data_IF_917158829971
#
_entry.id   IF_917158829971
#
_cell.length_a   1.000
_cell.length_b   1.000
_cell.length_c   1.000
_cell.angle_alpha   90.00
_cell.angle_beta   90.00
_cell.angle_gamma   90.00
#
_symmetry.space_group_name_H-M   'P 1'
#
loop_
_entity.id
_entity.type
_entity.pdbx_description
1 polymer ?
#
# COMPACT_ATOMS: atom_id res chain seq x y z
N UNK A 1 11.68 -9.56 -1.89
CA UNK A 1 10.61 -10.51 -1.78
C UNK A 1 9.67 -10.27 -1.39
N UNK A 2 8.36 -10.65 -0.84
CA UNK A 2 7.63 -10.83 0.12
C UNK A 2 7.02 -12.09 -0.63
N UNK A 3 6.21 -13.05 0.37
CA UNK A 3 6.02 -14.07 0.36
C UNK A 3 4.52 -14.82 1.01
N UNK A 4 3.74 -14.76 0.85
CA UNK A 4 2.59 -15.41 1.22
C UNK A 4 2.24 -16.79 1.27
N UNK A 5 2.47 -17.89 2.04
CA UNK A 5 2.57 -19.05 1.79
C UNK A 5 1.03 -19.83 3.00
N UNK A 6 -0.18 -20.09 1.70
CA UNK A 6 -1.07 -20.64 2.57
C UNK A 6 -1.69 -20.90 3.93
N UNK A 7 -1.90 -18.82 3.80
CA UNK A 7 -2.31 -18.09 5.34
C UNK A 7 -3.68 -18.31 5.28
N UNK A 8 -4.04 -18.68 6.64
CA UNK A 8 -5.34 -18.83 7.27
C UNK A 8 -6.00 -17.79 7.84
N UNK A 9 -6.83 -17.36 8.38
CA UNK A 9 -6.97 -16.34 9.44
C UNK A 9 -8.89 -16.48 9.67
N UNK A 10 -9.18 -16.61 11.20
CA UNK A 10 -10.26 -16.83 10.94
C UNK A 10 -10.77 -15.42 12.40
N UNK A 11 -11.55 -14.83 12.06
CA UNK A 11 -11.67 -13.25 13.29
C UNK A 11 -13.79 -13.95 13.50
N UNK A 12 -13.57 -13.70 15.15
CA UNK A 12 -15.09 -14.10 15.58
C UNK A 12 -15.36 -15.58 15.19
N UNK A 13 -14.66 -16.57 15.23
CA UNK A 13 -15.07 -17.56 14.66
C UNK A 13 -15.64 -17.79 12.88
N UNK A 14 -15.47 -17.09 12.31
CA UNK A 14 -15.81 -17.07 10.70
C UNK A 14 -14.48 -16.97 9.85
N UNK A 15 -14.00 -17.91 9.12
CA UNK A 15 -12.63 -17.91 7.82
C UNK A 15 -12.85 -16.28 7.22
N UNK A 16 -11.91 -15.73 7.39
CA UNK A 16 -11.96 -14.58 6.73
C UNK A 16 -11.15 -14.59 5.42
N UNK A 17 -9.50 -15.44 5.41
CA UNK A 17 -8.70 -15.12 4.86
C UNK A 17 -8.12 -16.92 4.93
N UNK A 18 -8.59 -17.40 3.59
CA UNK A 18 -8.67 -18.62 3.22
C UNK A 18 -7.79 -19.52 2.04
N UNK A 19 -6.26 -19.76 2.60
CA UNK A 19 -5.51 -20.31 1.88
C UNK A 19 -4.86 -19.18 0.61
N UNK A 20 -4.62 -18.38 1.43
CA UNK A 20 -4.05 -17.17 0.42
C UNK A 20 -2.67 -17.33 0.44
N UNK A 21 -2.41 -17.37 -1.25
CA UNK A 21 -0.81 -17.28 -1.12
C UNK A 21 -0.23 -16.57 -2.62
N UNK A 22 0.24 -15.72 -2.11
CA UNK A 22 0.86 -15.07 -3.57
C UNK A 22 2.43 -14.11 -3.58
N UNK A 23 3.06 -13.41 -3.94
CA UNK A 23 4.04 -13.13 -3.89
C UNK A 23 3.93 -11.57 -4.42
N UNK A 24 4.88 -10.79 -3.56
CA UNK A 24 5.44 -8.80 -4.23
C UNK A 24 6.86 -8.94 -3.88
N UNK A 25 7.05 -8.70 -5.45
CA UNK A 25 8.22 -8.40 -6.04
C UNK A 25 8.75 -7.11 -5.40
N UNK A 26 9.88 -6.62 -5.32
CA UNK A 26 10.20 -5.20 -5.62
C UNK A 26 10.16 -4.26 -6.84
N UNK A 27 10.06 -3.38 -7.12
CA UNK A 27 9.93 -2.78 -8.02
C UNK A 27 8.64 -2.89 -8.97
N UNK A 28 7.59 -3.41 -8.20
CA UNK A 28 6.38 -3.94 -9.26
C UNK A 28 5.16 -3.47 -8.51
N UNK A 29 4.23 -3.01 -8.89
CA UNK A 29 2.80 -2.59 -8.17
C UNK A 29 1.99 -3.60 -8.30
N UNK A 30 1.42 -4.22 -7.81
CA UNK A 30 0.76 -5.33 -7.22
C UNK A 30 -0.86 -4.77 -6.72
N UNK A 31 -1.86 -5.49 -7.29
CA UNK A 31 -3.24 -5.42 -6.69
C UNK A 31 -3.53 -6.10 -5.93
N UNK A 32 -4.13 -6.47 -4.68
CA UNK A 32 -4.83 -7.11 -3.88
C UNK A 32 -6.24 -6.63 -4.20
N UNK A 33 -7.56 -6.86 -5.15
CA UNK A 33 -8.65 -6.89 -5.26
C UNK A 33 -9.66 -7.37 -4.90
N UNK A 34 -11.17 -7.02 -5.08
CA UNK A 34 -12.02 -7.92 -4.81
C UNK A 34 -13.18 -7.14 -4.14
N UNK A 35 -14.24 -7.64 -3.56
CA UNK A 35 -15.46 -7.43 -3.48
C UNK A 35 -15.32 -6.81 -1.78
N UNK A 36 -16.33 -5.91 -1.32
CA UNK A 36 -16.34 -5.38 0.49
C UNK A 36 -16.32 -7.13 1.33
N UNK A 37 -15.66 -6.97 2.02
CA UNK A 37 -15.89 -8.34 2.78
C UNK A 37 -14.93 -9.70 2.19
N UNK A 38 -14.26 -8.96 1.20
CA UNK A 38 -13.24 -10.22 0.72
C UNK A 38 -12.20 -11.00 1.59
N UNK A 39 -11.61 -9.91 2.38
CA UNK A 39 -10.34 -10.47 3.06
C UNK A 39 -9.57 -9.47 3.06
N UNK A 40 -9.50 -8.32 1.92
CA UNK A 40 -8.28 -7.51 1.56
C UNK A 40 -7.86 -7.20 3.14
N UNK A 41 -8.59 -6.43 3.52
CA UNK A 41 -7.94 -5.53 4.56
C UNK A 41 -7.00 -6.10 5.99
N UNK A 42 -7.63 -7.26 6.15
CA UNK A 42 -7.47 -8.28 6.68
C UNK A 42 -6.63 -9.07 6.35
N UNK A 43 -5.49 -9.52 5.10
CA UNK A 43 -4.78 -9.39 4.37
C UNK A 43 -3.09 -8.55 4.45
N UNK A 44 -3.88 -7.46 4.19
CA UNK A 44 -2.47 -6.46 4.45
C UNK A 44 -2.80 -6.12 5.99
N UNK A 45 -3.41 -6.77 7.34
CA UNK A 45 -3.29 -6.33 8.49
C UNK A 45 -2.55 -7.51 9.16
N UNK A 46 -2.44 -8.96 8.30
CA UNK A 46 -1.46 -10.20 8.24
C UNK A 46 0.07 -9.82 8.07
N UNK A 47 0.36 -8.79 6.41
CA UNK A 47 1.44 -8.67 6.14
C UNK A 47 2.14 -7.18 6.68
N UNK A 48 0.88 -6.23 7.27
CA UNK A 48 1.53 -5.58 8.48
C UNK A 48 2.34 -6.18 9.42
N UNK A 49 1.81 -7.14 10.03
CA UNK A 49 1.52 -7.29 11.64
C UNK A 49 0.71 -6.96 13.04
N UNK A 50 -0.22 -6.26 12.04
CA UNK A 50 -1.12 -5.91 13.02
C UNK A 50 -1.91 -7.11 13.99
N UNK A 51 -2.12 -8.03 12.84
CA UNK A 51 -2.82 -9.59 13.45
C UNK A 51 -2.00 -10.64 12.78
N UNK A 52 -2.15 -11.83 13.61
CA UNK A 52 -1.67 -13.00 13.27
C UNK A 52 -2.33 -14.03 12.84
N UNK A 53 -1.51 -14.50 11.56
CA UNK A 53 -1.99 -15.66 10.98
C UNK A 53 -2.46 -16.92 12.09
N UNK A 54 -3.51 -17.89 11.46
CA UNK A 54 -3.52 -18.88 12.49
C UNK A 54 -2.79 -19.74 11.82
N UNK A 55 -3.00 -20.30 10.22
CA UNK A 55 -1.90 -20.94 9.80
C UNK A 55 -1.08 -20.51 8.67
N UNK A 56 -0.36 -20.88 8.02
CA UNK A 56 0.59 -20.41 6.92
C UNK A 56 1.59 -20.00 7.05
N UNK A 57 2.60 -19.12 6.57
CA UNK A 57 3.83 -18.62 6.71
C UNK A 57 3.72 -17.14 6.08
N UNK A 58 4.66 -16.13 5.92
CA UNK A 58 5.08 -14.92 5.53
C UNK A 58 5.86 -14.78 5.42
N UNK A 59 6.93 -15.02 4.57
CA UNK A 59 8.71 -14.65 4.18
C UNK A 59 8.71 -13.57 3.76
N UNK A 60 9.79 -12.75 4.32
CA UNK A 60 10.38 -12.32 3.21
C UNK A 60 12.28 -11.78 3.55
N UNK A 61 12.46 -12.07 1.79
CA UNK A 61 14.06 -12.01 1.92
C UNK A 61 14.47 -13.56 2.60
N UNK A 62 13.96 -14.38 2.37
CA UNK A 62 14.49 -16.05 3.06
C UNK A 62 14.08 -16.53 4.69
N UNK A 63 13.88 -15.19 5.32
CA UNK A 63 13.44 -14.99 6.73
C UNK A 63 11.67 -15.16 6.63
N UNK A 64 11.33 -16.02 7.20
CA UNK A 64 9.67 -16.11 8.30
C UNK A 64 9.55 -15.09 9.55
N UNK A 65 9.05 -14.08 9.18
CA UNK A 65 8.27 -12.84 9.57
C UNK A 65 6.95 -13.01 10.12
N UNK A 66 6.56 -14.46 9.97
CA UNK A 66 5.04 -14.61 10.44
C UNK A 66 4.87 -14.29 12.19
N UNK A 67 5.44 -14.46 12.86
CA UNK A 67 5.67 -14.29 14.38
C UNK A 67 5.69 -12.64 14.46
N UNK A 68 6.81 -11.40 13.71
CA UNK A 68 7.06 -10.84 13.83
C UNK A 68 5.98 -9.49 14.42
N UNK A 69 6.04 -8.75 15.24
CA UNK A 69 5.08 -7.72 15.37
C UNK A 69 5.31 -6.52 14.27
N UNK A 70 4.35 -5.37 13.79
CA UNK A 70 4.54 -4.36 13.11
C UNK A 70 5.65 -3.32 12.65
N UNK A 71 6.25 -3.28 13.85
CA UNK A 71 7.43 -2.63 14.23
C UNK A 71 8.68 -3.08 13.69
N UNK A 72 8.36 -4.65 13.96
CA UNK A 72 10.01 -4.97 13.33
C UNK A 72 9.42 -5.35 11.98
N UNK A 73 8.42 -5.78 11.71
CA UNK A 73 8.37 -5.76 9.88
C UNK A 73 8.76 -4.18 9.31
N UNK A 74 8.55 -3.09 10.14
CA UNK A 74 8.59 -1.84 9.53
C UNK A 74 10.53 -1.71 9.43
N UNK A 75 10.77 -1.94 10.42
CA UNK A 75 12.30 -2.11 10.18
C UNK A 75 12.95 -2.56 9.36
N UNK A 76 12.69 -4.15 8.50
CA UNK A 76 13.02 -4.67 7.60
C UNK A 76 12.35 -3.73 6.40
N UNK A 77 11.80 -2.82 6.74
CA UNK A 77 11.23 -2.07 5.19
C UNK A 77 9.75 -2.42 4.50
N UNK A 78 8.80 -2.79 5.47
CA UNK A 78 8.05 -3.41 5.53
C UNK A 78 7.01 -2.14 6.07
N UNK A 79 6.59 -1.40 4.76
CA UNK A 79 5.70 0.24 5.63
C UNK A 79 3.86 -0.34 5.54
N UNK A 80 2.90 0.17 6.31
CA UNK A 80 1.98 0.21 5.74
C UNK A 80 1.27 1.68 5.84
N UNK A 81 0.73 2.14 4.98
CA UNK A 81 -0.01 3.26 4.73
C UNK A 81 -1.64 2.80 4.75
N UNK A 82 -2.58 2.95 5.81
CA UNK A 82 -3.55 3.10 6.06
C UNK A 82 -4.80 4.02 5.31
N UNK A 83 -6.00 3.68 4.70
CA UNK A 83 -7.14 4.32 4.48
C UNK A 83 -7.13 5.56 5.09
N UNK A 84 -7.54 5.57 6.18
CA UNK A 84 -7.44 6.94 7.50
C UNK A 84 -6.17 7.34 7.32
N UNK A 85 -6.61 8.55 7.32
CA UNK A 85 -5.44 9.58 7.38
C UNK A 85 -4.25 9.41 8.39
N UNK A 86 -3.46 9.49 7.92
CA UNK A 86 -2.28 9.29 8.72
C UNK A 86 -1.05 10.41 9.04
N UNK A 87 -1.39 11.22 8.45
CA UNK A 87 -0.53 12.81 8.55
C UNK A 87 -1.04 13.21 9.81
N UNK A 88 -0.03 14.39 10.84
CA UNK A 88 -0.19 14.99 11.78
C UNK A 88 -0.70 15.95 11.63
N UNK A 89 -2.44 15.76 11.76
CA UNK A 89 -3.09 16.80 11.26
C UNK A 89 -2.48 18.79 11.80
N UNK A 90 -2.40 18.54 13.16
CA UNK A 90 -2.25 20.39 13.66
C UNK A 90 -0.59 20.51 13.07
N UNK A 91 0.43 19.85 12.76
CA UNK A 91 1.46 19.80 11.96
C UNK A 91 1.53 20.22 10.95
N UNK A 92 2.52 21.56 10.71
CA UNK A 92 2.59 21.68 9.21
C UNK A 92 3.19 20.60 8.35
N UNK A 93 3.12 20.58 6.89
CA UNK A 93 3.53 19.37 5.88
C UNK A 93 5.14 19.57 5.83
N UNK A 94 6.07 20.17 6.55
CA UNK A 94 7.54 20.91 6.62
C UNK A 94 7.88 19.56 8.30
N UNK A 95 6.87 20.37 9.18
CA UNK A 95 7.14 19.35 10.46
C UNK A 95 6.60 18.06 10.22
N UNK A 96 5.82 17.30 9.26
CA UNK A 96 5.48 16.40 9.35
C UNK A 96 6.74 15.41 8.61
N UNK A 97 7.17 16.11 7.85
CA UNK A 97 8.74 15.19 6.74
C UNK A 97 9.54 15.38 8.00
N UNK A 98 9.87 16.52 8.67
CA UNK A 98 10.87 16.70 9.57
C UNK A 98 10.91 15.36 10.77
N UNK A 99 9.94 15.50 11.27
CA UNK A 99 9.41 14.91 12.48
C UNK A 99 9.51 13.46 12.31
N UNK A 100 9.25 12.65 11.01
CA UNK A 100 9.94 11.41 10.68
C UNK A 100 10.85 11.26 10.62
N UNK A 101 11.32 12.23 9.52
CA UNK A 101 12.80 11.91 8.92
C UNK A 101 14.23 12.09 10.62
N UNK A 102 13.59 12.76 11.23
CA UNK A 102 14.73 12.75 12.68
C UNK A 102 14.10 11.31 13.64
N UNK A 103 13.47 10.55 13.39
CA UNK A 103 13.07 9.48 14.08
C UNK A 103 13.67 8.43 13.30
N UNK A 104 13.70 8.76 11.80
CA UNK A 104 14.43 7.39 10.75
C UNK A 104 16.02 7.62 10.53
N UNK A 105 16.35 9.02 10.48
CA UNK A 105 18.12 9.13 10.06
C UNK A 105 18.60 9.29 10.78
N UNK A 106 20.18 9.56 11.15
CA UNK A 106 20.66 9.68 11.67
C UNK A 106 21.32 10.94 12.48
N UNK A 107 21.78 11.87 11.28
CA UNK A 107 22.81 13.25 11.04
C UNK A 107 21.48 14.16 10.48
N UNK A 108 21.42 15.53 11.28
CA UNK A 108 20.73 16.77 10.55
C UNK A 108 21.18 16.89 8.65
N UNK A 109 21.74 16.56 8.08
CA UNK A 109 22.19 16.72 6.39
C UNK A 109 21.43 16.15 6.22
N UNK A 110 21.36 14.21 6.66
CA UNK A 110 20.70 13.28 5.53
C UNK A 110 18.93 13.53 6.00
N UNK A 111 19.01 14.60 7.24
CA UNK A 111 17.43 14.73 6.98
C UNK A 111 17.13 16.02 6.42
N UNK A 112 18.05 17.35 6.28
CA UNK A 112 17.76 18.22 5.00
C UNK A 112 17.94 17.43 3.51
N UNK A 113 18.58 16.69 3.46
CA UNK A 113 18.63 16.44 2.19
C UNK A 113 17.83 15.47 1.58
N UNK A 114 17.24 14.78 2.91
CA UNK A 114 15.62 14.24 2.73
C UNK A 114 14.72 14.93 2.24
N UNK A 115 14.42 16.05 3.17
CA UNK A 115 13.35 16.66 2.61
C UNK A 115 13.34 17.71 1.58
N UNK A 116 15.06 18.15 1.02
CA UNK A 116 14.88 18.98 0.01
C UNK A 116 14.22 18.13 -1.12
N UNK A 117 14.82 16.91 -1.20
CA UNK A 117 14.08 15.73 -2.37
C UNK A 117 12.77 15.20 -2.34
N UNK A 118 12.13 15.35 -0.96
CA UNK A 118 10.65 14.70 -0.93
C UNK A 118 9.79 16.37 -1.91
N UNK A 119 10.18 17.75 -1.33
CA UNK A 119 9.71 18.82 -1.64
C UNK A 119 9.79 18.65 -3.22
N UNK A 120 11.18 18.41 -3.82
CA UNK A 120 10.93 18.48 -4.89
C UNK A 120 10.10 17.14 -5.66
N UNK A 121 10.32 16.31 -5.16
CA UNK A 121 9.44 15.02 -5.94
C UNK A 121 8.62 14.88 -5.85
N UNK A 122 8.13 15.56 -4.59
CA UNK A 122 6.34 15.13 -4.93
C UNK A 122 5.29 16.88 -4.78
N UNK A 123 6.52 17.97 -5.33
CA UNK A 123 6.05 19.23 -5.68
C UNK A 123 5.28 19.60 -4.19
N UNK A 124 5.88 19.76 -3.27
CA UNK A 124 5.54 20.18 -1.84
C UNK A 124 5.56 21.75 -1.60
N UNK A 125 6.23 22.57 -2.61
CA UNK A 125 6.82 23.79 -2.33
C UNK A 125 5.86 24.43 -1.96
N UNK A 126 4.40 24.63 -2.17
CA UNK A 126 3.60 25.35 -1.81
C UNK A 126 2.78 25.05 -0.67
N UNK A 127 2.82 23.69 -0.06
CA UNK A 127 2.27 23.34 0.93
C UNK A 127 2.78 23.12 2.07
N UNK A 128 4.20 23.83 2.31
CA UNK A 128 4.97 23.64 3.18
C UNK A 128 4.40 23.66 4.50
N UNK A 129 3.96 25.30 4.67
CA UNK A 129 3.23 25.93 5.51
C UNK A 129 1.99 25.46 5.90
N UNK A 130 1.42 24.76 5.39
CA UNK A 130 -0.07 24.26 5.24
C UNK A 130 -0.08 23.43 6.72
N UNK A 131 -1.32 23.40 7.29
CA UNK A 131 -1.45 22.35 8.51
C UNK A 131 -2.17 20.83 7.44
N UNK A 132 -2.00 20.00 8.35
CA UNK A 132 -2.31 18.65 7.52
C UNK A 132 -4.13 19.00 7.22
N UNK A 133 -4.59 18.88 8.40
CA UNK A 133 -5.99 19.76 8.38
C UNK A 133 -6.62 20.16 7.04
N UNK A 134 -5.35 20.74 6.41
CA UNK A 134 -5.97 21.99 5.89
C UNK A 134 -5.69 22.00 4.05
N UNK A 135 -5.09 20.50 4.08
CA UNK A 135 -4.51 19.26 2.67
C UNK A 135 -5.92 18.71 1.89
N UNK A 136 -6.23 18.74 0.70
CA UNK A 136 -6.57 18.31 -0.17
C UNK A 136 -6.67 17.01 0.08
N UNK A 137 -7.29 15.79 -0.32
CA UNK A 137 -7.01 14.38 -0.22
C UNK A 137 -6.41 13.91 -0.88
N UNK A 138 -5.89 14.19 -2.26
CA UNK A 138 -4.94 13.84 -2.59
C UNK A 138 -3.25 14.70 -2.40
N UNK A 139 -3.12 15.86 -1.71
CA UNK A 139 -2.40 16.66 -1.42
C UNK A 139 -1.71 15.41 -0.05
N UNK A 140 -2.75 15.51 1.35
CA UNK A 140 -2.18 14.54 2.19
C UNK A 140 -1.65 13.32 1.62
N UNK A 141 -2.16 12.18 1.25
CA UNK A 141 -1.51 11.20 0.45
C UNK A 141 -0.36 11.40 -0.37
N UNK A 142 0.00 12.28 -1.07
CA UNK A 142 1.22 12.85 -1.25
C UNK A 142 2.27 12.76 -0.11
N UNK A 143 1.75 13.84 0.61
CA UNK A 143 2.76 14.13 2.08
C UNK A 143 3.11 12.75 3.02
N UNK A 144 1.88 11.78 3.27
CA UNK A 144 1.83 10.46 3.65
C UNK A 144 2.88 9.46 3.10
N UNK A 145 2.48 9.05 1.59
CA UNK A 145 3.74 8.46 0.88
C UNK A 145 4.57 9.50 1.42
N UNK A 146 5.14 10.55 1.02
CA UNK A 146 6.97 11.42 0.76
C UNK A 146 7.36 10.84 2.54
N UNK A 147 6.80 10.94 3.63
CA UNK A 147 7.36 11.06 4.88
C UNK A 147 7.58 9.68 4.97
N UNK A 148 6.98 8.71 4.11
CA UNK A 148 7.08 7.31 4.43
C UNK A 148 8.57 6.79 4.06
N UNK A 149 9.19 7.24 2.78
CA UNK A 149 10.21 7.50 2.39
C UNK A 149 11.66 7.70 3.04
N UNK A 150 11.71 8.15 4.43
CA UNK A 150 12.38 9.13 5.45
C UNK A 150 12.94 7.44 5.89
N UNK A 151 12.31 6.00 6.27
CA UNK A 151 12.27 4.81 6.78
C UNK A 151 13.05 4.17 5.36
N UNK A 152 12.94 4.19 4.40
CA UNK A 152 13.73 3.48 3.00
C UNK A 152 12.80 2.15 2.69
N UNK A 153 11.59 2.65 2.76
CA UNK A 153 10.86 1.26 2.40
C UNK A 153 11.48 0.22 1.43
N UNK A 154 10.84 -0.58 1.34
CA UNK A 154 11.91 -1.46 0.50
C UNK A 154 10.31 -2.38 -0.21
N UNK A 155 9.00 -2.67 0.48
CA UNK A 155 7.73 -2.86 0.42
C UNK A 155 6.93 -1.95 1.15
N UNK A 156 5.78 -1.06 0.20
CA UNK A 156 4.50 -0.37 0.99
C UNK A 156 3.79 -1.17 0.45
N UNK A 157 2.47 -1.16 1.74
CA UNK A 157 1.48 -1.86 1.30
C UNK A 157 0.41 -0.39 1.80
N UNK A 158 -0.48 0.37 0.46
CA UNK A 158 -1.47 0.99 0.37
C UNK A 158 -2.53 0.55 0.85
N UNK A 159 -3.45 1.12 1.59
CA UNK A 159 -4.98 0.55 1.54
C UNK A 159 -5.76 1.34 0.95
N UNK A 160 -6.53 1.12 0.16
CA UNK A 160 -7.23 2.20 -0.61
C UNK A 160 -6.94 3.48 -1.22
N UNK A 161 -5.62 3.79 -1.63
CA UNK A 161 -5.00 5.19 -1.91
C UNK A 161 -5.48 6.28 -2.96
N UNK A 162 -6.77 5.42 -3.69
CA UNK A 162 -7.40 6.65 -4.27
C UNK A 162 -9.14 6.90 -3.83
N UNK A 163 -9.61 6.57 -2.66
CA UNK A 163 -10.58 6.75 -1.79
C UNK A 163 -10.45 8.46 -1.34
N UNK A 164 -11.97 8.48 -2.12
CA UNK A 164 -12.16 10.14 -1.50
C UNK A 164 -11.47 11.15 -2.05
N UNK A 165 -10.47 10.61 -3.41
CA UNK A 165 -9.73 11.86 -4.30
C UNK A 165 -10.07 12.32 -5.14
N UNK A 166 -10.07 13.55 -6.11
CA UNK A 166 -10.41 14.13 -7.13
C UNK A 166 -9.82 13.35 -7.76
N UNK A 167 -10.37 13.04 -9.69
CA UNK A 167 -9.88 12.42 -10.61
C UNK A 167 -8.18 13.08 -10.72
N UNK A 168 -7.94 14.50 -10.92
CA UNK A 168 -6.90 15.37 -11.00
C UNK A 168 -5.86 14.42 -10.24
N UNK A 169 -5.96 14.73 -9.00
CA UNK A 169 -5.26 14.05 -7.89
C UNK A 169 -5.11 12.25 -7.80
N UNK A 170 -5.88 11.82 -8.22
CA UNK A 170 -5.59 10.07 -8.67
C UNK A 170 -4.22 10.13 -9.50
N UNK A 171 -4.23 10.70 -10.49
CA UNK A 171 -3.59 10.63 -11.75
C UNK A 171 -2.15 11.36 -11.06
N UNK A 172 -2.10 12.34 -10.38
CA UNK A 172 -0.80 12.54 -9.80
C UNK A 172 -0.32 11.67 -8.85
N UNK A 173 -1.05 10.94 -8.04
CA UNK A 173 -0.56 9.54 -6.92
C UNK A 173 -0.11 8.61 -7.90
N UNK A 174 -0.59 8.34 -9.02
CA UNK A 174 0.09 6.98 -10.01
C UNK A 174 1.38 7.35 -10.37
N UNK A 175 1.35 8.70 -10.41
CA UNK A 175 2.76 9.13 -11.20
C UNK A 175 3.84 8.72 -9.69
N UNK A 176 3.24 9.17 -8.45
CA UNK A 176 4.03 8.89 -7.49
C UNK A 176 4.15 7.44 -7.25
N UNK A 177 3.21 6.69 -7.53
CA UNK A 177 3.18 5.19 -7.29
C UNK A 177 4.63 4.59 -8.65
N UNK A 178 4.36 5.27 -9.85
CA UNK A 178 5.01 4.38 -10.42
C UNK A 178 6.73 5.12 -10.24
N UNK A 179 7.13 5.90 -9.67
CA UNK A 179 8.17 6.57 -9.68
C UNK A 179 8.64 6.04 -8.68
N UNK A 180 8.03 5.40 -7.43
CA UNK A 180 8.39 4.42 -6.26
C UNK A 180 9.12 3.27 -6.98
N UNK A 181 8.06 2.47 -8.07
CA UNK A 181 8.59 1.56 -8.37
C UNK A 181 9.57 1.58 -9.13
N UNK A 182 9.88 2.13 -10.13
CA UNK A 182 11.24 2.91 -10.52
C UNK A 182 12.57 2.73 -9.74
N UNK A 183 12.40 2.99 -8.62
CA UNK A 183 13.40 3.01 -7.41
C UNK A 183 13.43 1.58 -6.84
N UNK A 184 12.88 0.62 -7.49
CA UNK A 184 12.83 -0.67 -6.47
C UNK A 184 12.22 -1.01 -5.18
N UNK A 185 11.52 -0.51 -5.28
CA UNK A 185 10.31 0.27 -4.11
C UNK A 185 9.30 -1.05 -4.59
N UNK A 186 8.73 -1.87 -4.33
CA UNK A 186 7.74 -3.26 -3.97
C UNK A 186 6.42 -2.29 -3.38
N UNK A 187 5.72 -2.47 -4.26
CA UNK A 187 3.72 -1.59 -4.25
C UNK A 187 2.75 -3.26 -4.00
N UNK A 188 1.90 -3.04 -2.85
CA UNK A 188 0.94 -3.60 -2.79
C UNK A 188 -0.09 -2.50 -2.76
N UNK A 189 -1.42 -2.73 -3.51
CA UNK A 189 -2.18 -1.97 -3.37
C UNK A 189 -3.51 -2.49 -2.75
N UNK A 190 -4.83 -1.92 -2.36
CA UNK A 190 -6.05 -2.06 -2.41
C UNK A 190 -6.43 -1.00 -2.83
N UNK A 191 -8.01 -0.88 -3.76
CA UNK A 191 -8.93 -0.24 -3.78
C UNK A 191 -10.13 -0.59 -4.51
N UNK A 192 -11.04 0.19 -3.81
CA UNK A 192 -12.57 0.31 -4.42
C UNK A 192 -12.35 0.77 -6.18
N UNK A 193 -11.91 1.37 -6.15
CA UNK A 193 -11.45 2.45 -7.61
C UNK A 193 -10.85 0.86 -8.69
N UNK A 194 -11.37 -0.36 -9.22
CA UNK A 194 -10.85 -1.31 -9.37
C UNK A 194 -10.06 -0.77 -11.16
N UNK A 195 -10.63 0.28 -11.71
CA UNK A 195 -10.25 0.33 -12.73
C UNK A 195 -8.93 1.08 -12.76
N UNK A 196 -8.48 2.47 -11.67
CA UNK A 196 -7.61 3.14 -11.46
C UNK A 196 -6.73 2.50 -11.16
N UNK A 197 -6.93 1.09 -9.72
CA UNK A 197 -5.59 0.18 -9.62
C UNK A 197 -5.49 -0.30 -10.55
N UNK A 198 -5.69 -1.06 -11.60
CA UNK A 198 -5.75 -1.93 -12.54
C UNK A 198 -4.67 -1.23 -13.57
N UNK A 199 -4.87 -0.14 -13.81
CA UNK A 199 -4.12 1.02 -14.56
C UNK A 199 -2.62 1.08 -14.49
N UNK A 200 -2.38 0.81 -13.05
CA UNK A 200 -1.11 1.01 -12.72
C UNK A 200 -0.43 -0.33 -12.19
N UNK A 201 -1.08 -1.23 -11.99
CA UNK A 201 -0.66 -2.68 -11.42
C UNK A 201 -0.10 -3.47 -12.63
N UNK A 202 1.38 -4.40 -12.32
CA UNK A 202 1.70 -4.84 -13.21
C UNK A 202 1.23 -6.12 -13.18
N UNK A 203 0.51 -6.76 -11.99
CA UNK A 203 -0.29 -7.80 -12.18
C UNK A 203 -1.20 -7.05 -10.61
N UNK A 204 -2.21 -7.79 -10.41
CA UNK A 204 -3.18 -8.27 -9.64
C UNK A 204 -3.80 -9.32 -9.24
N UNK A 205 -3.81 -9.84 -7.68
CA UNK A 205 -4.67 -10.86 -6.85
C UNK A 205 -6.49 -10.35 -6.98
N UNK A 206 -6.90 -11.30 -7.48
CA UNK A 206 -8.81 -11.08 -7.12
C UNK A 206 -8.99 -11.78 -5.70
N UNK A 207 -9.74 -11.36 -4.74
CA UNK A 207 -9.45 -12.37 -3.86
C UNK A 207 -11.56 -11.99 -3.91
N UNK A 208 -12.15 -13.53 -2.96
CA UNK A 208 -13.53 -13.31 -2.73
C UNK A 208 -13.78 -14.44 -2.09
N UNK A 209 -14.80 -14.39 -1.28
CA UNK A 209 -14.67 -14.66 0.55
C UNK A 209 -13.35 -15.83 0.83
N UNK A 210 -12.42 -14.41 0.84
CA UNK A 210 -10.98 -15.12 1.43
C UNK A 210 -10.11 -16.06 0.19
N UNK A 211 -10.62 -16.33 -0.38
CA UNK A 211 -9.94 -16.58 -1.69
C UNK A 211 -9.54 -16.20 -2.85
N UNK A 212 -8.29 -16.85 -3.14
CA UNK A 212 -7.73 -15.95 -4.37
C UNK A 212 -8.77 -17.06 -5.22
N UNK A 213 -9.45 -15.96 -6.46
CA UNK A 213 -10.17 -16.66 -7.57
C UNK A 213 -9.16 -16.65 -8.88
N UNK A 214 -8.52 -15.37 -8.94
CA UNK A 214 -7.58 -15.33 -10.45
C UNK A 214 -6.49 -14.58 -10.02
N UNK A 215 -5.47 -14.40 -10.75
CA UNK A 215 -4.47 -13.92 -10.52
C UNK A 215 -3.46 -13.92 -11.95
N UNK A 216 -2.84 -12.50 -12.01
CA UNK A 216 -2.06 -12.21 -13.34
C UNK A 216 -2.06 -10.54 -13.66
N UNK A 217 -1.23 -10.03 -14.99
CA UNK A 217 -1.82 -9.04 -15.49
C UNK A 217 -3.40 -8.38 -15.54
N UNK A 218 -3.22 -7.59 -16.05
CA UNK A 218 -4.81 -6.83 -16.34
C UNK A 218 -5.12 -7.59 -17.34
N UNK A 219 -4.95 -7.71 -18.51
CA UNK A 219 -5.57 -7.90 -19.78
C UNK A 219 -5.95 -9.34 -19.65
N UNK A 220 -5.43 -10.41 -18.53
CA UNK A 220 -6.05 -11.82 -18.26
C UNK A 220 -7.33 -11.22 -17.31
N UNK A 221 -7.00 -10.68 -16.57
CA UNK A 221 -8.31 -10.34 -15.65
C UNK A 221 -9.39 -10.14 -16.10
N UNK A 222 -9.06 -9.09 -16.98
CA UNK A 222 -10.22 -8.41 -17.36
C UNK A 222 -10.99 -9.46 -18.17
N UNK A 223 -10.58 -10.07 -18.69
CA UNK A 223 -11.15 -11.13 -19.48
C UNK A 223 -11.50 -12.36 -18.82
N UNK A 224 -11.24 -12.41 -17.75
CA UNK A 224 -11.45 -13.84 -16.67
C UNK A 224 -13.20 -13.55 -16.59
N UNK A 225 -13.69 -14.72 -16.72
CA UNK A 225 -15.51 -14.98 -16.37
C UNK A 225 -15.53 -14.97 -15.16
N UNK A 226 -14.87 -15.44 -14.28
CA UNK A 226 -15.07 -15.87 -12.87
C UNK A 226 -15.30 -13.90 -12.34
N UNK A 227 -14.18 -13.91 -12.65
CA UNK A 227 -13.51 -12.03 -12.10
C UNK A 227 -14.70 -11.38 -12.74
N UNK A 228 -14.97 -10.82 -14.10
CA UNK A 228 -16.37 -10.62 -14.46
C UNK A 228 -17.16 -10.77 -13.64
N UNK A 229 -18.03 -11.91 -13.79
CA UNK A 229 -19.23 -12.49 -12.85
C UNK A 229 -19.28 -11.74 -11.22
N UNK A 230 -18.05 -11.89 -10.65
CA UNK A 230 -17.88 -11.50 -9.38
C UNK A 230 -17.53 -10.31 -8.85
N UNK A 231 -16.84 -9.51 -9.49
CA UNK A 231 -16.10 -8.27 -8.94
C UNK A 231 -16.33 -7.25 -10.09
N UNK A 232 -16.13 -7.34 -11.06
CA UNK A 232 -15.86 -6.35 -12.73
C UNK A 232 -17.81 -6.10 -13.49
N UNK A 233 -18.39 -6.59 -12.89
CA UNK A 233 -18.92 -6.33 -13.93
C UNK A 233 -19.75 -6.38 -15.20
N UNK A 234 -20.19 -5.02 -15.72
CA UNK A 234 -20.28 -4.71 -16.94
C UNK A 234 -19.25 -3.53 -17.35
N UNK A 235 -18.12 -3.16 -16.34
CA UNK A 235 -16.61 -2.14 -16.13
C UNK A 235 -16.22 -2.56 -17.36
N UNK A 236 -16.10 -3.66 -18.08
CA UNK A 236 -15.17 -3.65 -18.92
C UNK A 236 -15.76 -4.12 -20.35
N UNK A 237 -17.25 -4.01 -20.49
CA UNK A 237 -18.02 -4.76 -21.40
C UNK A 237 -18.27 -3.57 -22.39
#
# INVERSE_FOLDING_TARGET
MLSLRNIKKSINGKLIVNDVSFEVSNGTINGLLGPNGAGKTTTFYLIAGLIKSDEGSIVYFDENISSLPMHRRSQLGIKYLPQEPSIFQNLTVLENLQGLAEITLENKKEIDDFIDKSIEEFNLSELLKLKGRQLSGGQRRKVEIARTLASEPKIILLDEPFAGIDPIAIDEIKEVLISLKEKNIGILITDHNVREALEICDKAIVINNGEIIADGPKEKLINDEIVKKVYLGNMYG
#
